data_IF_855328952944
#
_entry.id   IF_855328952944
#
_cell.length_a   1.000
_cell.length_b   1.000
_cell.length_c   1.000
_cell.angle_alpha   90.00
_cell.angle_beta   90.00
_cell.angle_gamma   90.00
#
_symmetry.space_group_name_H-M   'P 1'
#
loop_
_entity.id
_entity.type
_entity.pdbx_description
1 polymer ?
#
# COMPACT_ATOMS: atom_id res chain seq x y z
N UNK A 1 0.32 1.75 16.74
CA UNK A 1 0.81 3.64 16.14
C UNK A 1 -0.29 3.93 14.71
N UNK A 2 -0.35 5.35 14.61
CA UNK A 2 -0.62 5.99 13.60
C UNK A 2 0.01 6.40 12.49
N UNK A 3 -0.31 6.42 11.15
CA UNK A 3 -0.01 7.43 9.89
C UNK A 3 -1.00 8.15 9.86
N UNK A 4 -0.62 9.30 9.51
CA UNK A 4 -1.21 10.38 9.26
C UNK A 4 -1.64 10.99 7.79
N UNK A 5 -2.73 10.41 6.62
CA UNK A 5 -2.51 10.85 5.56
C UNK A 5 -3.65 12.05 5.02
N UNK A 6 -3.38 12.35 3.84
CA UNK A 6 -4.20 12.98 3.36
C UNK A 6 -4.81 13.12 2.42
N UNK A 7 -6.32 13.29 1.96
CA UNK A 7 -6.92 12.78 0.84
C UNK A 7 -8.01 14.25 0.66
N UNK A 8 -7.73 15.02 -0.33
CA UNK A 8 -8.43 15.88 -0.25
C UNK A 8 -8.33 17.23 0.71
N UNK A 9 -9.09 17.55 1.06
CA UNK A 9 -9.49 18.72 2.53
C UNK A 9 -9.35 17.36 3.79
N UNK A 10 -9.72 16.02 3.60
CA UNK A 10 -9.41 15.39 4.70
C UNK A 10 -8.13 14.56 4.65
N UNK A 11 -8.43 14.49 7.02
CA UNK A 11 -7.24 13.65 7.13
C UNK A 11 -7.81 12.61 8.06
N UNK A 12 -6.78 11.32 6.96
CA UNK A 12 -7.44 10.38 7.96
C UNK A 12 -6.14 9.61 8.87
N UNK A 13 -6.53 8.54 9.77
CA UNK A 13 -5.16 8.12 10.37
C UNK A 13 -5.39 6.96 10.55
N UNK A 14 -4.52 6.42 9.76
CA UNK A 14 -4.13 4.95 9.45
C UNK A 14 -3.79 4.64 10.41
N UNK A 15 -4.41 3.30 11.52
CA UNK A 15 -3.57 2.62 12.48
C UNK A 15 -2.89 0.94 11.74
N UNK A 16 -1.90 1.24 12.42
CA UNK A 16 -0.81 0.30 12.08
C UNK A 16 -0.06 -0.10 13.05
N UNK A 17 0.09 -1.19 13.11
CA UNK A 17 1.37 -2.24 14.25
C UNK A 17 2.92 -1.36 14.07
N UNK A 18 3.42 -1.61 13.48
CA UNK A 18 4.54 -0.43 13.43
C UNK A 18 5.19 -0.04 12.32
N UNK A 19 5.65 1.32 12.43
CA UNK A 19 6.77 2.04 11.29
C UNK A 19 7.88 1.57 10.95
N UNK A 20 8.12 0.61 9.71
CA UNK A 20 9.49 0.87 9.69
C UNK A 20 10.25 1.98 9.10
N UNK A 21 11.29 1.90 8.45
CA UNK A 21 11.82 2.84 7.69
C UNK A 21 11.44 3.45 6.47
N UNK A 22 12.12 4.06 5.67
CA UNK A 22 11.93 4.89 4.74
C UNK A 22 12.94 4.11 3.73
N UNK A 23 12.53 3.68 2.46
CA UNK A 23 13.56 2.72 1.60
C UNK A 23 13.16 3.22 0.20
N UNK A 24 14.57 3.13 -0.63
CA UNK A 24 14.85 3.37 -2.09
C UNK A 24 14.35 2.27 -2.42
N UNK A 25 13.24 1.79 -3.49
CA UNK A 25 13.44 0.91 -4.49
C UNK A 25 13.67 1.06 -5.98
N UNK A 26 14.24 0.17 -6.03
CA UNK A 26 14.20 0.25 -7.91
C UNK A 26 13.54 -0.12 -8.73
N UNK A 27 12.99 0.44 -9.79
CA UNK A 27 11.74 0.14 -10.69
C UNK A 27 11.78 -0.86 -11.38
N UNK A 28 12.98 -1.76 -11.33
CA UNK A 28 12.91 -2.97 -11.90
C UNK A 28 12.14 -4.35 -11.17
N UNK A 29 12.65 -3.78 -9.65
CA UNK A 29 11.88 -4.77 -8.71
C UNK A 29 10.38 -4.76 -8.56
N UNK A 30 9.30 -3.90 -9.51
CA UNK A 30 8.36 -3.76 -8.99
C UNK A 30 7.38 -5.14 -9.98
N UNK A 31 6.55 -5.63 -9.41
CA UNK A 31 6.03 -6.98 -10.19
C UNK A 31 4.44 -6.51 -9.91
N UNK A 32 3.80 -7.27 -11.09
CA UNK A 32 2.31 -7.21 -11.00
C UNK A 32 1.79 -7.76 -9.98
N UNK A 33 0.76 -7.96 -9.22
CA UNK A 33 -0.02 -8.88 -8.40
C UNK A 33 -0.74 -9.66 -8.67
N UNK A 34 -0.04 -10.86 -7.82
CA UNK A 34 -0.10 -12.46 -8.72
C UNK A 34 -1.62 -12.57 -8.63
N UNK A 35 -2.29 -13.48 -9.94
CA UNK A 35 -3.21 -13.72 -10.45
C UNK A 35 -4.12 -14.68 -8.83
N UNK A 36 -3.20 -15.10 -7.96
CA UNK A 36 -3.33 -15.76 -7.41
C UNK A 36 -4.14 -15.44 -5.61
N UNK A 37 -3.77 -14.30 -5.82
CA UNK A 37 -4.96 -13.01 -4.78
C UNK A 37 -5.70 -12.65 -4.80
N UNK A 38 -6.82 -13.04 -4.08
CA UNK A 38 -8.27 -12.55 -3.91
C UNK A 38 -8.62 -11.08 -3.97
N UNK A 39 -9.62 -11.30 -5.73
CA UNK A 39 -10.19 -9.69 -6.07
C UNK A 39 -10.52 -8.86 -4.81
N UNK A 40 -10.92 -9.22 -3.76
CA UNK A 40 -11.32 -8.20 -2.90
C UNK A 40 -10.12 -7.32 -2.35
N UNK A 41 -9.11 -8.08 -2.01
CA UNK A 41 -7.88 -7.61 -1.81
C UNK A 41 -6.83 -6.65 -2.78
N UNK A 42 -6.68 -7.42 -3.87
CA UNK A 42 -6.19 -7.24 -5.29
C UNK A 42 -6.34 -5.50 -5.78
N UNK A 43 -8.07 -5.17 -5.47
CA UNK A 43 -8.30 -4.03 -5.69
C UNK A 43 -7.63 -2.63 -4.64
N UNK A 44 -7.24 -3.07 -4.23
CA UNK A 44 -6.47 -2.23 -2.97
C UNK A 44 -4.85 -1.76 -3.40
N UNK A 45 -4.45 -3.17 -3.92
CA UNK A 45 -2.95 -3.12 -3.99
C UNK A 45 -2.39 -2.37 -5.81
N UNK A 46 -1.85 -1.30 -5.40
CA UNK A 46 -1.30 -0.31 -6.98
C UNK A 46 -0.16 -1.66 -7.47
N UNK A 47 0.72 -2.80 -6.66
CA UNK A 47 1.80 -3.38 -7.11
C UNK A 47 2.31 -4.04 -5.85
N UNK A 48 3.65 -4.87 -6.21
CA UNK A 48 5.22 -5.31 -5.24
C UNK A 48 5.91 -5.10 -5.51
N UNK A 49 6.86 -4.58 -4.77
CA UNK A 49 8.36 -4.85 -4.84
C UNK A 49 8.42 -5.82 -4.32
N UNK A 50 9.49 -6.62 -5.22
CA UNK A 50 10.27 -7.66 -5.17
C UNK A 50 11.79 -7.37 -3.97
N UNK A 51 11.56 -7.16 -2.86
CA UNK A 51 12.91 -7.21 -2.21
C UNK A 51 14.05 -8.34 -2.03
N UNK A 52 14.98 -8.58 -1.37
CA UNK A 52 15.66 -9.70 -1.80
C UNK A 52 15.48 -11.00 -0.52
N UNK A 53 14.68 -10.52 0.51
CA UNK A 53 14.34 -11.31 1.77
C UNK A 53 12.98 -10.81 1.58
N UNK A 54 12.12 -10.15 1.25
CA UNK A 54 10.66 -9.58 1.40
C UNK A 54 10.18 -9.22 0.59
N UNK A 55 8.70 -8.87 0.65
CA UNK A 55 8.04 -8.29 -0.36
C UNK A 55 6.78 -7.14 -0.09
N UNK A 56 7.63 -6.26 -0.68
CA UNK A 56 6.91 -4.53 -0.39
C UNK A 56 5.64 -4.44 -1.16
N UNK A 57 4.35 -4.32 -0.51
CA UNK A 57 3.22 -4.33 -1.16
C UNK A 57 2.71 -2.86 -0.94
N UNK A 58 2.41 -1.90 -2.24
CA UNK A 58 2.02 -0.42 -2.93
C UNK A 58 0.99 -0.44 -2.92
N UNK A 59 0.42 -0.17 -1.70
CA UNK A 59 -0.70 0.39 -1.39
C UNK A 59 -1.63 1.30 -2.10
N UNK A 60 -2.62 1.28 -2.47
CA UNK A 60 -3.43 2.10 -3.39
C UNK A 60 -4.66 2.57 -2.44
N UNK A 61 -3.59 4.21 -1.64
CA UNK A 61 -5.03 5.15 -0.90
C UNK A 61 -6.00 5.33 -1.28
N UNK A 62 -6.13 5.70 -2.48
CA UNK A 62 -7.11 6.44 -3.15
C UNK A 62 -8.04 5.57 -3.24
N UNK A 63 -8.22 4.01 -2.89
CA UNK A 63 -8.86 3.11 -3.26
C UNK A 63 -9.46 2.77 -1.51
N UNK A 64 -8.22 2.91 -1.07
CA UNK A 64 -8.39 2.57 0.93
C UNK A 64 -9.26 3.66 1.01
N UNK A 65 -9.23 4.71 1.23
CA UNK A 65 -9.48 5.79 1.56
C UNK A 65 -10.85 6.30 0.21
N UNK A 66 -11.17 5.30 -0.33
CA UNK A 66 -12.77 5.65 -1.20
C UNK A 66 -13.93 5.46 -0.52
N UNK A 67 -14.08 5.42 0.90
CA UNK A 67 -14.73 4.84 1.88
C UNK A 67 -15.86 5.97 1.84
N UNK A 68 -17.39 6.04 1.22
CA UNK A 68 -18.34 6.84 1.31
C UNK A 68 -18.62 7.11 2.66
N UNK A 69 -17.98 8.69 3.23
CA UNK A 69 -18.51 9.07 4.34
C UNK A 69 -19.76 10.01 4.67
#
# INVERSE_FOLDING_TARGET
MNIIVRNGDSLYALMVDEILDVIDVEEKTFESIPETINDNIKKYIKGVYKLESNLLILLDLEKVLSVDV
#
